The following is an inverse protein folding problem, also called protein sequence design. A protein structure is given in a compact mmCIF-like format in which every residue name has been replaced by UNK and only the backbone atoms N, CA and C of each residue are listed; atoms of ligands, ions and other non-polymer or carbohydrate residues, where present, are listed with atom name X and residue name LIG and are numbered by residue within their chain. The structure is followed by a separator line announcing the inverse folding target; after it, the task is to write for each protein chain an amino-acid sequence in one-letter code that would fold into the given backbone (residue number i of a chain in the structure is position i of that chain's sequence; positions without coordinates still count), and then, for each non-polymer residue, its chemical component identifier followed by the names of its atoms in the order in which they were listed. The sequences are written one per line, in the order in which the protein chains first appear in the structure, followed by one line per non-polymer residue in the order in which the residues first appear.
data_IF_235127867988
#
_entry.id   IF_235127867988
#
_cell.length_a   1.000
_cell.length_b   1.000
_cell.length_c   1.000
_cell.angle_alpha   90.00
_cell.angle_beta   90.00
_cell.angle_gamma   90.00
#
_symmetry.space_group_name_H-M   'P 1'
#
loop_
_entity.id
_entity.type
_entity.pdbx_description
1 polymer ?
#
# COMPACT_ATOMS: atom_id res chain seq x y z
N UNK A 1 -14.31 4.45 3.42
CA UNK A 1 -13.19 4.57 4.15
C UNK A 1 -11.77 4.44 3.21
N UNK A 2 -10.82 5.07 3.90
CA UNK A 2 -9.54 5.50 3.47
C UNK A 2 -8.45 4.36 3.81
N UNK A 3 -8.21 3.57 2.97
CA UNK A 3 -7.16 2.10 3.34
C UNK A 3 -5.70 2.48 2.75
N UNK A 4 -4.56 2.28 3.48
CA UNK A 4 -3.41 2.11 3.16
C UNK A 4 -2.60 0.93 2.77
N UNK A 5 -2.74 0.02 1.93
CA UNK A 5 -1.82 -1.21 1.94
C UNK A 5 -0.57 -0.97 1.63
N UNK A 6 0.40 -0.99 2.66
CA UNK A 6 1.88 -1.55 2.26
C UNK A 6 2.73 -2.70 2.11
N UNK A 7 3.19 -3.40 0.63
CA UNK A 7 3.36 -4.14 0.15
C UNK A 7 2.71 -4.74 -0.99
N UNK A 8 2.83 -4.76 -2.50
CA UNK A 8 1.95 -5.18 -3.34
C UNK A 8 2.68 -6.90 -3.60
N UNK A 9 2.80 -7.47 -2.98
CA UNK A 9 3.03 -9.15 -2.83
C UNK A 9 1.91 -9.64 -3.46
N UNK A 10 0.99 -10.95 -3.33
CA UNK A 10 0.38 -11.30 -3.51
C UNK A 10 -0.34 -10.93 -3.21
N UNK A 11 -0.64 -11.27 -1.57
CA UNK A 11 -1.42 -10.76 -0.78
C UNK A 11 -1.79 -9.24 -1.32
N UNK A 12 -1.29 -8.55 -1.16
CA UNK A 12 -1.36 -7.04 -1.18
C UNK A 12 -2.16 -6.61 -2.51
N UNK A 13 -1.61 -7.59 -3.53
CA UNK A 13 -2.67 -7.29 -5.08
C UNK A 13 -3.73 -7.76 -4.76
N UNK A 14 -4.26 -8.77 -4.22
CA UNK A 14 -5.64 -9.11 -4.27
C UNK A 14 -6.37 -8.39 -3.20
N UNK A 15 -5.81 -8.03 -2.24
CA UNK A 15 -6.62 -6.99 -1.20
C UNK A 15 -6.82 -6.04 -1.90
N UNK A 16 -5.91 -5.09 -2.17
CA UNK A 16 -6.05 -3.79 -2.99
C UNK A 16 -6.99 -3.97 -3.96
N UNK A 17 -6.95 -4.60 -5.22
CA UNK A 17 -8.38 -5.49 -5.60
C UNK A 17 -9.74 -5.68 -5.04
N UNK A 18 -9.40 -6.45 -4.38
CA UNK A 18 -10.87 -6.39 -3.41
C UNK A 18 -11.28 -5.26 -2.49
N UNK A 19 -10.86 -4.34 -2.29
CA UNK A 19 -11.32 -3.11 -1.81
C UNK A 19 -11.30 -1.82 -2.43
N UNK A 20 -10.70 -2.05 -3.73
CA UNK A 20 -11.33 -0.77 -5.11
C UNK A 20 -12.52 -1.53 -5.18
N UNK A 21 -12.46 -2.99 -5.58
CA UNK A 21 -13.72 -3.39 -6.20
C UNK A 21 -15.03 -2.98 -5.09
N UNK A 22 -14.80 -3.13 -3.98
CA UNK A 22 -15.95 -2.78 -2.93
C UNK A 22 -16.27 -1.36 -2.70
N UNK A 23 -15.38 -0.53 -3.41
CA UNK A 23 -15.74 1.09 -3.45
C UNK A 23 -14.95 1.47 -2.33
N UNK A 24 -13.96 1.12 -1.66
CA UNK A 24 -13.17 1.55 -0.43
C UNK A 24 -12.18 2.88 -1.67
N UNK A 25 -11.44 3.96 -1.32
CA UNK A 25 -10.68 4.89 -1.43
C UNK A 25 -8.86 3.87 -1.33
N UNK A 26 -8.34 3.75 -1.59
CA UNK A 26 -7.51 2.77 -1.51
C UNK A 26 -5.95 3.13 -2.14
N UNK A 27 -4.73 3.14 -1.21
CA UNK A 27 -3.58 3.23 -1.99
C UNK A 27 -2.55 1.94 -1.85
N UNK A 28 -2.30 1.84 -2.44
CA UNK A 28 -1.35 0.88 -2.51
C UNK A 28 0.39 1.09 -2.26
N UNK A 29 1.26 1.04 -1.16
CA UNK A 29 2.92 1.52 -1.43
C UNK A 29 3.35 -0.17 -1.63
N UNK A 30 4.50 0.26 -2.80
CA UNK A 30 5.02 -0.96 -3.71
C UNK A 30 6.39 -0.33 -3.52
N UNK A 31 7.58 -0.89 -3.07
CA UNK A 31 8.87 -0.91 -3.63
C UNK A 31 9.58 -0.89 -4.74
N UNK A 32 8.84 -2.05 -5.03
CA UNK A 32 9.65 -2.54 -6.51
C UNK A 32 8.79 -1.69 -7.98
N UNK A 33 9.59 -0.82 -8.25
CA UNK A 33 9.32 -0.33 -9.94
C UNK A 33 8.47 -0.92 -10.68
N UNK A 34 8.98 -2.16 -10.65
CA UNK A 34 8.33 -3.20 -11.86
C UNK A 34 6.83 -3.87 -11.69
N UNK A 35 6.49 -3.77 -10.33
CA UNK A 35 5.53 -4.06 -9.94
C UNK A 35 4.07 -2.87 -9.93
N UNK A 36 4.77 -1.81 -9.55
CA UNK A 36 4.02 -0.16 -9.25
C UNK A 36 3.74 -0.35 -10.97
N UNK A 37 4.82 -0.28 -12.07
CA UNK A 37 4.21 -0.48 -13.29
C UNK A 37 3.07 -1.05 -13.53
N UNK A 38 3.19 -2.67 -13.14
CA UNK A 38 2.29 -3.50 -13.49
C UNK A 38 1.04 -3.16 -13.02
N UNK A 39 0.79 -2.58 -12.01
CA UNK A 39 -0.32 -2.08 -10.83
C UNK A 39 -0.96 -0.67 -11.63
N UNK A 40 -0.20 0.33 -11.87
CA UNK A 40 -1.09 1.24 -12.41
C UNK A 40 -1.51 0.76 -14.10
N UNK A 41 -1.03 -0.05 -14.24
CA UNK A 41 -2.12 -0.29 -15.82
C UNK A 41 -3.16 -1.24 -15.82
N UNK A 42 -3.08 -2.11 -14.56
CA UNK A 42 -4.33 -2.42 -13.91
C UNK A 42 -5.42 -1.73 -12.81
N UNK A 43 -5.36 -1.05 -12.13
CA UNK A 43 -5.66 -0.47 -10.84
C UNK A 43 -5.79 1.28 -11.01
N UNK A 44 -5.41 1.86 -12.61
CA UNK A 44 -4.46 3.54 -12.14
C UNK A 44 -3.88 3.63 -11.27
N UNK A 45 -4.52 5.34 -11.17
CA UNK A 45 -3.53 6.02 -10.01
C UNK A 45 -3.65 5.66 -8.47
N UNK A 46 -4.00 4.41 -8.53
CA UNK A 46 -4.36 3.94 -6.75
C UNK A 46 -2.98 2.92 -6.20
N UNK A 47 -1.68 3.38 -7.23
CA UNK A 47 -0.26 2.95 -6.54
C UNK A 47 0.52 3.66 -6.65
N UNK A 48 1.48 3.63 -5.54
CA UNK A 48 2.66 4.61 -5.22
C UNK A 48 4.14 3.40 -5.35
N UNK A 49 4.99 3.98 -5.53
CA UNK A 49 6.12 3.92 -5.41
C UNK A 49 7.04 4.51 -4.35
N UNK A 50 6.98 3.44 -3.31
CA UNK A 50 7.70 3.68 -2.29
C UNK A 50 8.36 2.99 -1.13
N UNK A 51 9.08 3.35 0.06
CA UNK A 51 9.35 2.17 0.85
C UNK A 51 8.44 2.50 2.37
N UNK A 52 7.87 1.59 2.62
CA UNK A 52 7.02 1.75 3.77
C UNK A 52 7.75 2.04 5.08
N UNK A 53 9.15 1.54 5.11
CA UNK A 53 9.60 1.77 5.87
C UNK A 53 10.46 3.51 6.23
N UNK A 54 9.88 4.39 5.68
CA UNK A 54 10.15 5.44 5.32
C UNK A 54 8.93 6.73 6.06
N UNK A 55 9.46 7.59 7.10
CA UNK A 55 8.24 8.09 7.51
C UNK A 55 7.73 8.94 6.41
N UNK A 56 8.94 9.64 5.49
CA UNK A 56 7.95 10.50 4.57
C UNK A 56 7.27 9.82 3.36
N UNK A 57 7.27 8.65 3.54
CA UNK A 57 6.84 7.41 1.71
C UNK A 57 5.13 7.40 2.88
N UNK A 58 5.04 7.21 4.08
CA UNK A 58 4.06 6.95 4.75
C UNK A 58 3.17 8.26 4.94
N UNK A 59 3.84 9.56 5.23
CA UNK A 59 3.76 10.71 4.76
C UNK A 59 2.85 11.24 3.97
N UNK A 60 3.29 10.58 2.83
CA UNK A 60 2.88 11.44 1.53
C UNK A 60 2.01 10.37 0.86
N UNK A 61 1.84 9.35 1.59
CA UNK A 61 1.14 8.42 1.38
C UNK A 61 -0.72 8.33 2.40
N UNK A 62 -0.64 9.22 3.18
CA UNK A 62 -1.52 10.42 3.97
C UNK A 62 -2.39 8.82 4.78
N UNK A 63 -1.20 8.19 5.37
CA UNK A 63 -1.33 7.71 6.42
C UNK A 63 -2.25 8.34 7.58
N UNK A 64 -1.82 9.09 8.04
CA UNK A 64 -2.63 10.26 9.16
C UNK A 64 -3.84 10.49 9.18
N UNK A 65 -4.73 10.26 7.81
CA UNK A 65 -6.01 10.43 7.63
C UNK A 65 -6.74 9.12 6.82
N UNK A 66 -5.61 8.03 7.12
CA UNK A 66 -6.31 6.99 6.63
C UNK A 66 -7.11 6.03 7.98
N UNK A 67 -8.59 5.35 7.53
CA UNK A 67 -9.10 4.64 8.39
C UNK A 67 -8.43 3.35 8.71
N UNK A 68 -7.61 3.02 8.38
CA UNK A 68 -7.19 1.47 8.14
C UNK A 68 -5.67 1.41 7.39
N UNK A 69 -4.87 1.06 8.11
CA UNK A 69 -3.26 1.11 7.63
C UNK A 69 -2.70 -1.13 7.49
N UNK A 70 -2.61 -1.14 6.52
CA UNK A 70 -2.87 -2.92 6.38
C UNK A 70 -0.90 -3.03 5.77
N UNK A 71 0.24 -3.51 6.51
CA UNK A 71 1.45 -3.89 6.34
C UNK A 71 1.06 -5.57 5.99
N UNK A 72 1.64 -6.04 4.85
CA UNK A 72 1.48 -7.25 3.82
C UNK A 72 2.90 -6.98 3.28
N UNK A 73 3.51 -7.10 3.48
CA UNK A 73 5.28 -7.46 3.22
C UNK A 73 5.59 -8.42 3.20
N UNK A 74 6.59 -9.19 2.54
CA UNK A 74 7.05 -10.22 2.86
C UNK A 74 7.85 -10.53 4.12
N UNK A 75 8.36 -9.51 4.76
CA UNK A 75 9.07 -9.38 5.96
C UNK A 75 8.17 -8.72 7.15
N UNK A 76 8.51 -9.71 8.52
CA UNK A 76 7.64 -9.32 9.27
C UNK A 76 8.59 -7.81 10.15
N UNK A 77 9.46 -7.84 10.29
CA UNK A 77 10.40 -6.62 10.19
C UNK A 77 10.01 -5.42 10.14
N UNK A 78 9.63 -5.23 8.25
CA UNK A 78 9.16 -4.31 7.55
C UNK A 78 7.79 -3.61 8.04
N UNK A 79 6.94 -5.23 8.45
CA UNK A 79 5.99 -5.25 8.91
C UNK A 79 5.62 -4.31 10.46
N UNK A 80 6.10 -4.95 11.08
CA UNK A 80 6.53 -4.35 12.66
C UNK A 80 6.62 -2.41 12.69
N UNK A 81 7.62 -2.28 11.55
CA UNK A 81 8.06 -0.59 11.44
C UNK A 81 7.19 -0.44 10.93
N UNK A 82 5.87 -0.37 9.93
CA UNK A 82 4.63 0.37 9.42
C UNK A 82 3.38 0.50 10.39
N UNK A 83 3.94 -0.32 10.98
CA UNK A 83 2.68 -0.74 12.31
C UNK A 83 3.10 0.40 13.24
N UNK A 84 4.29 0.69 13.37
CA UNK A 84 4.69 1.50 14.81
C UNK A 84 4.59 2.95 14.72
N UNK A 85 3.89 3.17 13.54
CA UNK A 85 3.85 4.93 12.77
C UNK A 85 2.42 5.36 13.38
#
# INVERSE_FOLDING_TARGET
MYVVVVGGGKVGYYLTKTLVNEGHEVLLIEKNKKKVDTYLDRFGSVVMLGDGCEASTLEAAGVGRADVVIAVTGDDEDNMVVCQV
#
